data_IF_977297891296
#
_entry.id   IF_977297891296
#
_cell.length_a   1.000
_cell.length_b   1.000
_cell.length_c   1.000
_cell.angle_alpha   90.00
_cell.angle_beta   90.00
_cell.angle_gamma   90.00
#
_symmetry.space_group_name_H-M   'P 1'
#
loop_
_entity.id
_entity.type
_entity.pdbx_description
1 polymer ?
#
# COMPACT_ATOMS: atom_id res chain seq x y z
N UNK A 1 -11.35 -23.29 -4.61
CA UNK A 1 -10.36 -22.50 -3.24
C UNK A 1 -9.61 -23.08 -2.67
N UNK A 2 -8.67 -23.20 -2.90
CA UNK A 2 -7.25 -24.20 -1.93
C UNK A 2 -7.17 -22.96 -0.78
N UNK A 3 -8.40 -23.31 0.26
CA UNK A 3 -7.82 -22.42 1.79
C UNK A 3 -6.39 -22.44 2.65
N UNK A 4 -5.57 -23.57 1.65
CA UNK A 4 -4.39 -24.15 2.67
C UNK A 4 -3.41 -22.90 1.88
N UNK A 5 -3.52 -21.90 0.91
CA UNK A 5 -2.21 -21.14 0.84
C UNK A 5 -2.79 -19.27 0.96
N UNK A 6 -1.92 -19.31 1.93
CA UNK A 6 -2.03 -17.56 2.39
C UNK A 6 -2.03 -16.74 1.63
N UNK A 7 -2.58 -15.64 1.45
CA UNK A 7 -2.07 -14.70 1.11
C UNK A 7 -0.70 -13.76 1.57
N UNK A 8 0.11 -13.33 0.55
CA UNK A 8 1.40 -12.90 1.11
C UNK A 8 1.25 -11.32 0.75
N UNK A 9 1.17 -10.62 1.93
CA UNK A 9 1.32 -9.08 1.69
C UNK A 9 2.10 -8.64 1.94
N UNK A 10 3.05 -8.31 0.91
CA UNK A 10 4.25 -7.35 1.20
C UNK A 10 3.55 -5.64 1.57
N UNK A 11 4.07 -5.38 2.67
CA UNK A 11 4.21 -4.16 3.22
C UNK A 11 5.21 -2.98 3.01
N UNK A 12 5.11 -2.31 2.52
CA UNK A 12 6.41 -0.52 2.23
C UNK A 12 5.71 0.83 2.73
N UNK A 13 6.68 1.47 3.29
CA UNK A 13 6.36 2.81 3.62
C UNK A 13 7.09 3.81 2.71
N UNK A 14 7.13 4.90 2.39
CA UNK A 14 7.23 6.03 1.38
C UNK A 14 6.96 7.32 2.26
N UNK A 15 8.14 7.74 3.00
CA UNK A 15 8.50 8.68 3.99
C UNK A 15 8.05 9.88 3.13
N UNK A 16 7.20 10.72 3.28
CA UNK A 16 6.56 12.05 2.38
C UNK A 16 7.09 13.22 3.43
N UNK A 17 7.07 13.30 4.37
CA UNK A 17 7.36 14.19 5.10
C UNK A 17 7.83 14.32 6.58
N UNK A 18 8.53 14.78 7.81
CA UNK A 18 8.44 14.68 9.46
C UNK A 18 7.55 16.48 9.14
N UNK A 19 6.56 16.04 9.74
CA UNK A 19 5.24 16.82 10.49
C UNK A 19 5.95 17.56 11.54
N UNK A 20 6.17 16.53 12.94
CA UNK A 20 7.05 17.24 13.83
C UNK A 20 7.61 16.27 14.58
N UNK A 21 8.60 16.44 15.32
CA UNK A 21 9.97 16.11 16.38
C UNK A 21 8.97 16.52 17.70
N UNK A 22 9.04 15.43 18.61
CA UNK A 22 8.80 15.80 20.10
C UNK A 22 9.72 15.33 21.07
N UNK A 23 10.63 15.97 21.12
CA UNK A 23 12.01 15.41 21.78
C UNK A 23 11.40 15.04 23.36
N UNK A 24 10.87 16.16 24.30
CA UNK A 24 10.19 15.50 25.85
C UNK A 24 9.31 14.12 25.66
N UNK A 25 8.89 14.04 24.66
CA UNK A 25 7.71 12.62 24.56
C UNK A 25 8.69 11.98 23.75
N UNK A 26 9.68 11.60 23.03
CA UNK A 26 10.30 10.94 22.08
C UNK A 26 9.26 10.38 20.65
N UNK A 27 8.55 11.18 20.29
CA UNK A 27 7.74 11.19 19.34
C UNK A 27 7.95 11.80 18.26
N UNK A 28 7.68 11.28 16.98
CA UNK A 28 7.90 11.70 15.69
C UNK A 28 6.52 11.90 14.74
N UNK A 29 6.01 12.61 14.97
CA UNK A 29 5.10 12.55 13.56
C UNK A 29 5.09 12.42 12.27
N UNK A 30 4.79 11.38 11.08
CA UNK A 30 5.23 11.47 9.46
C UNK A 30 4.12 11.52 9.18
N UNK A 31 4.37 12.02 7.81
CA UNK A 31 3.67 11.72 6.92
C UNK A 31 3.88 10.21 5.85
N UNK A 32 3.14 9.57 5.30
CA UNK A 32 4.05 8.40 5.06
C UNK A 32 3.13 8.12 3.80
N UNK A 33 3.14 7.30 2.59
CA UNK A 33 2.68 6.48 1.91
C UNK A 33 2.77 4.90 2.31
N UNK A 34 1.79 4.95 2.77
CA UNK A 34 1.94 2.82 2.96
C UNK A 34 1.61 2.39 1.11
N UNK A 35 1.91 1.53 1.40
CA UNK A 35 2.38 0.79 0.13
C UNK A 35 2.03 -0.58 0.27
N UNK A 36 0.93 -1.22 -0.39
CA UNK A 36 0.53 -2.45 0.06
C UNK A 36 0.73 -2.98 -0.77
N UNK A 37 1.66 -4.77 -1.54
CA UNK A 37 1.26 -5.22 -2.73
C UNK A 37 0.92 -6.45 -2.48
N UNK A 38 -0.16 -7.02 -2.94
CA UNK A 38 -0.59 -8.99 -3.21
C UNK A 38 -0.51 -9.37 -4.48
N UNK A 39 -0.62 -10.31 -4.63
CA UNK A 39 -1.00 -11.05 -5.70
C UNK A 39 -2.60 -11.57 -5.36
N UNK A 40 -3.69 -11.31 -6.13
CA UNK A 40 -4.77 -11.78 -6.32
C UNK A 40 -5.16 -12.98 -7.57
N UNK A 41 -5.37 -14.22 -7.53
CA UNK A 41 -5.63 -15.57 -8.59
C UNK A 41 -6.54 -15.23 -9.22
N UNK A 42 -7.49 -14.46 -8.81
CA UNK A 42 -9.03 -14.28 -9.13
C UNK A 42 -8.79 -12.68 -10.53
N UNK A 43 -7.91 -11.82 -10.18
CA UNK A 43 -7.94 -10.62 -10.92
C UNK A 43 -7.03 -10.65 -12.35
N UNK A 44 -7.11 -11.77 -12.41
CA UNK A 44 -5.98 -12.23 -13.55
C UNK A 44 -6.90 -12.26 -15.19
N UNK A 45 -6.44 -11.33 -16.69
CA UNK A 45 -6.88 -11.58 -17.39
C UNK A 45 -5.89 -11.49 -19.16
N UNK A 46 -5.97 -12.08 -19.71
CA UNK A 46 -4.84 -12.17 -20.86
C UNK A 46 -5.12 -10.85 -21.86
N UNK A 47 -3.98 -10.13 -21.96
CA UNK A 47 -3.88 -8.82 -22.44
C UNK A 47 -4.41 -8.63 -24.34
N UNK A 48 -3.77 -9.95 -24.46
CA UNK A 48 -4.77 -10.21 -26.18
C UNK A 48 -6.10 -10.18 -26.36
N UNK A 49 -7.03 -10.51 -25.04
CA UNK A 49 -8.37 -10.42 -25.36
C UNK A 49 -9.14 -8.89 -25.09
N UNK A 50 -8.43 -8.01 -24.12
CA UNK A 50 -8.82 -6.81 -23.69
C UNK A 50 -7.76 -5.86 -24.44
N UNK A 51 -7.43 -5.82 -25.34
CA UNK A 51 -7.11 -4.56 -26.00
C UNK A 51 -5.76 -4.18 -25.87
N UNK A 52 -4.50 -5.40 -25.36
CA UNK A 52 -3.57 -5.22 -24.85
C UNK A 52 -3.16 -4.02 -23.63
N UNK A 53 -4.37 -3.74 -22.85
CA UNK A 53 -4.34 -3.60 -21.26
C UNK A 53 -3.78 -4.34 -20.34
N UNK A 54 -2.54 -4.41 -19.93
CA UNK A 54 -1.78 -4.74 -18.91
C UNK A 54 -2.28 -4.36 -17.40
N UNK A 55 -2.17 -3.16 -17.32
CA UNK A 55 -2.68 -2.66 -15.82
C UNK A 55 -3.98 -1.68 -15.75
N UNK A 56 -4.40 -1.86 -14.66
CA UNK A 56 -6.24 -1.07 -15.06
C UNK A 56 -5.83 -0.58 -13.54
N UNK A 57 -6.75 0.63 -12.94
CA UNK A 57 -7.27 1.29 -11.84
C UNK A 57 -8.42 0.60 -11.61
N UNK A 58 -8.72 0.20 -10.12
CA UNK A 58 -10.29 -0.36 -9.54
C UNK A 58 -10.70 0.86 -8.49
N UNK A 59 -11.26 1.45 -8.45
CA UNK A 59 -11.48 2.53 -7.42
C UNK A 59 -12.29 1.24 -5.88
N UNK A 60 -11.68 1.13 -4.79
CA UNK A 60 -11.91 0.47 -3.91
C UNK A 60 -12.16 1.50 -2.87
N UNK A 61 -13.57 1.36 -2.21
CA UNK A 61 -14.31 1.93 -1.34
C UNK A 61 -14.26 1.80 0.17
N UNK A 62 -13.06 2.39 1.00
CA UNK A 62 -12.46 2.20 2.25
C UNK A 62 -13.49 2.53 3.00
N UNK A 63 -14.37 2.04 3.48
CA UNK A 63 -15.18 2.02 4.74
C UNK A 63 -14.92 2.03 6.30
N UNK A 64 -15.01 3.21 6.49
CA UNK A 64 -14.25 3.50 7.99
C UNK A 64 -15.21 4.57 8.79
N UNK A 65 -16.49 4.29 9.51
CA UNK A 65 -17.09 4.75 10.69
C UNK A 65 -17.88 6.05 9.71
N UNK A 66 -18.68 5.61 8.53
CA UNK A 66 -19.54 6.57 7.98
C UNK A 66 -18.69 7.30 6.85
N UNK A 67 -17.22 7.26 6.81
CA UNK A 67 -16.64 8.06 5.73
C UNK A 67 -15.53 7.19 4.62
N UNK A 68 -17.11 6.73 3.76
CA UNK A 68 -16.45 6.67 2.60
C UNK A 68 -15.40 6.98 1.79
N UNK A 69 -14.19 6.69 1.59
CA UNK A 69 -13.28 7.19 0.20
C UNK A 69 -13.34 6.49 -0.38
N UNK A 70 -13.43 6.86 -1.45
CA UNK A 70 -13.12 6.14 -2.91
C UNK A 70 -11.33 6.40 -3.18
N UNK A 71 -10.71 4.99 -2.77
CA UNK A 71 -9.34 5.08 -3.46
C UNK A 71 -8.64 4.30 -4.52
N UNK A 72 -8.36 4.87 -5.15
CA UNK A 72 -7.77 3.86 -6.34
C UNK A 72 -6.47 2.91 -6.25
N UNK A 73 -6.68 1.46 -6.47
CA UNK A 73 -5.95 0.77 -6.55
C UNK A 73 -5.27 0.17 -7.84
N UNK A 74 -4.06 0.01 -7.90
CA UNK A 74 -3.76 -0.08 -9.52
C UNK A 74 -3.89 -2.08 -9.55
N UNK A 75 -4.21 -2.70 -10.37
CA UNK A 75 -4.24 -3.93 -10.31
C UNK A 75 -3.26 -4.25 -12.01
N UNK A 76 -2.28 -4.70 -12.08
CA UNK A 76 -1.28 -5.18 -13.35
C UNK A 76 -1.65 -7.08 -13.25
N UNK A 77 -1.81 -7.21 -14.33
CA UNK A 77 -2.10 -8.91 -14.55
C UNK A 77 -0.86 -9.33 -14.74
N UNK A 78 -0.71 -10.41 -14.50
CA UNK A 78 0.49 -11.19 -14.09
C UNK A 78 0.77 -12.31 -15.61
N UNK A 79 0.13 -11.75 -16.79
CA UNK A 79 0.14 -12.99 -17.83
C UNK A 79 1.61 -13.15 -18.19
N UNK A 80 2.59 -11.79 -18.64
CA UNK A 80 3.86 -11.97 -19.30
C UNK A 80 4.51 -12.14 -18.37
N UNK A 81 4.45 -12.64 -17.00
CA UNK A 81 5.46 -13.44 -16.23
C UNK A 81 4.78 -14.75 -16.18
N UNK A 82 4.26 -15.66 -16.98
CA UNK A 82 3.25 -17.16 -17.29
C UNK A 82 2.36 -17.18 -15.88
N UNK A 83 2.28 -16.19 -14.93
CA UNK A 83 1.53 -16.06 -13.99
C UNK A 83 -0.01 -16.29 -14.05
N UNK A 84 -0.80 -16.83 -13.16
CA UNK A 84 -2.23 -16.84 -13.04
C UNK A 84 -2.51 -15.89 -11.93
N UNK A 85 -3.48 -14.93 -12.45
CA UNK A 85 -4.10 -13.72 -11.76
C UNK A 85 -3.41 -12.33 -11.59
N UNK A 86 -3.46 -11.26 -10.60
CA UNK A 86 -2.71 -10.36 -11.00
C UNK A 86 -2.24 -9.59 -9.62
N UNK A 87 -0.73 -8.52 -9.95
CA UNK A 87 -0.26 -8.21 -9.38
C UNK A 87 -1.51 -7.05 -8.60
N UNK A 88 -1.74 -6.52 -7.44
CA UNK A 88 -2.52 -5.67 -6.72
C UNK A 88 -1.61 -4.78 -5.58
N UNK A 89 -1.46 -3.25 -6.40
CA UNK A 89 -0.83 -2.47 -5.65
C UNK A 89 -2.07 -1.17 -4.59
N UNK A 90 -1.98 -1.28 -3.55
CA UNK A 90 -2.70 -0.29 -3.25
C UNK A 90 -2.32 0.88 -2.36
N UNK A 91 -2.33 1.83 -2.68
CA UNK A 91 -1.20 2.77 -1.94
C UNK A 91 -2.39 4.10 -1.21
N UNK A 92 -2.16 4.83 -0.09
CA UNK A 92 -2.61 5.03 0.61
C UNK A 92 -2.01 6.12 1.08
N UNK A 93 -2.34 7.61 1.31
CA UNK A 93 -1.49 8.55 2.66
C UNK A 93 -2.05 8.36 4.29
N UNK A 94 -1.06 8.29 5.17
CA UNK A 94 -0.77 7.69 6.27
C UNK A 94 -0.46 8.62 6.93
N UNK A 95 -1.11 9.47 8.04
CA UNK A 95 -0.10 10.28 9.56
C UNK A 95 0.22 8.86 10.26
N UNK A 96 1.61 8.80 10.37
CA UNK A 96 2.26 7.76 11.34
C UNK A 96 2.82 8.66 12.56
N UNK A 97 2.17 8.23 13.82
CA UNK A 97 3.01 8.51 15.00
C UNK A 97 4.32 7.28 15.53
N UNK A 98 5.32 7.51 15.62
CA UNK A 98 6.18 6.73 16.12
C UNK A 98 6.47 7.40 17.62
N UNK A 99 7.07 6.20 17.98
CA UNK A 99 7.97 6.59 19.55
C UNK A 99 9.28 5.95 19.59
N UNK A 100 10.22 6.93 19.10
CA UNK A 100 11.85 6.50 18.82
C UNK A 100 11.98 7.08 19.99
N UNK A 101 13.34 6.44 20.36
CA UNK A 101 14.41 7.19 21.38
C UNK A 101 14.78 8.45 20.29
N UNK A 102 15.06 9.47 21.00
CA UNK A 102 16.05 10.68 20.10
C UNK A 102 16.59 10.95 21.05
N UNK A 103 18.27 10.42 20.41
CA UNK A 103 19.68 11.00 20.70
C UNK A 103 20.09 12.14 20.65
N UNK A 104 19.70 13.39 21.68
CA UNK A 104 20.55 14.74 20.77
C UNK A 104 21.88 14.86 21.99
N UNK A 105 22.78 14.38 20.95
CA UNK A 105 23.79 14.77 21.77
C UNK A 105 24.69 15.94 21.06
N UNK A 106 24.06 16.58 20.84
CA UNK A 106 24.51 18.07 20.39
C UNK A 106 24.44 19.34 20.43
N UNK A 107 22.87 19.36 21.30
CA UNK A 107 21.87 20.62 21.69
C UNK A 107 22.94 20.99 22.87
N UNK A 108 23.98 21.37 22.96
CA UNK A 108 24.99 22.55 23.83
C UNK A 108 25.95 22.94 23.42
#
# INVERSE_FOLDING_TARGET
>A
MNHSVPTTVSFSMSLYQILAINEKHQSVDLNVWVIQKWKDDFLGWNPYLYGMINTTILPVVMNREETERYINVVVTTNFWKGERGAEIKFMYPALYRTSCVLDIRYAS
#
